data_IF_358376525768
#
_entry.id   IF_358376525768
#
_cell.length_a   1.000
_cell.length_b   1.000
_cell.length_c   1.000
_cell.angle_alpha   90.00
_cell.angle_beta   90.00
_cell.angle_gamma   90.00
#
_symmetry.space_group_name_H-M   'P 1'
#
loop_
_entity.id
_entity.type
_entity.pdbx_description
1 polymer ?
#
# COMPACT_ATOMS: atom_id res chain seq x y z
N UNK A 1 -12.19 11.33 -12.15
CA UNK A 1 -13.76 11.01 -12.31
C UNK A 1 -15.08 11.68 -12.21
N UNK A 2 -14.91 12.62 -11.68
CA UNK A 2 -16.09 13.72 -11.60
C UNK A 2 -16.59 14.39 -12.81
N UNK A 3 -15.12 14.92 -13.55
CA UNK A 3 -15.07 15.84 -14.55
C UNK A 3 -15.95 14.93 -15.81
N UNK A 4 -15.13 13.45 -15.97
CA UNK A 4 -15.69 12.62 -16.71
C UNK A 4 -17.07 12.67 -16.53
N UNK A 5 -17.77 11.55 -15.57
CA UNK A 5 -19.09 12.17 -15.35
C UNK A 5 -19.98 13.20 -15.67
N UNK A 6 -19.34 14.10 -15.30
CA UNK A 6 -20.21 15.47 -15.74
C UNK A 6 -20.44 15.60 -16.94
N UNK A 7 -19.02 15.23 -17.73
CA UNK A 7 -18.80 15.45 -19.18
C UNK A 7 -19.86 14.58 -20.17
N UNK A 8 -19.49 13.56 -19.67
CA UNK A 8 -20.65 12.36 -20.33
C UNK A 8 -21.95 12.06 -20.09
N UNK A 9 -22.54 12.34 -18.98
CA UNK A 9 -23.80 12.53 -18.18
C UNK A 9 -24.36 13.71 -18.14
N UNK A 10 -23.88 14.83 -18.14
CA UNK A 10 -24.51 15.74 -18.27
C UNK A 10 -24.78 16.75 -19.30
N UNK A 11 -23.40 17.17 -19.85
CA UNK A 11 -23.15 17.74 -21.13
C UNK A 11 -23.05 17.17 -22.68
N UNK A 12 -22.62 15.84 -22.66
CA UNK A 12 -23.06 15.53 -23.95
C UNK A 12 -24.67 14.95 -24.37
N UNK A 13 -25.21 14.59 -23.41
CA UNK A 13 -26.85 14.50 -24.05
C UNK A 13 -26.73 16.01 -24.35
N UNK A 14 -27.04 16.78 -23.32
CA UNK A 14 -27.64 18.11 -23.47
C UNK A 14 -27.20 18.58 -24.88
N UNK A 15 -25.86 18.98 -25.19
CA UNK A 15 -25.28 19.14 -26.38
C UNK A 15 -25.97 18.14 -27.53
N UNK A 16 -26.03 17.06 -27.37
CA UNK A 16 -26.95 16.40 -28.45
C UNK A 16 -28.40 16.90 -28.75
N UNK A 17 -28.72 17.15 -27.85
CA UNK A 17 -30.35 17.37 -28.00
C UNK A 17 -30.44 18.57 -28.20
N UNK A 18 -29.52 19.73 -28.69
CA UNK A 18 -29.28 20.90 -29.05
C UNK A 18 -29.16 21.21 -30.37
N UNK A 19 -29.82 21.58 -31.00
CA UNK A 19 -30.07 21.75 -32.53
C UNK A 19 -29.23 22.79 -33.42
N UNK A 20 -28.70 23.21 -32.47
CA UNK A 20 -27.78 24.82 -32.65
C UNK A 20 -26.17 24.03 -32.74
N UNK A 21 -26.33 23.00 -32.41
CA UNK A 21 -24.86 22.58 -31.82
C UNK A 21 -24.01 21.39 -32.71
N UNK A 22 -22.96 21.92 -33.23
CA UNK A 22 -22.41 20.76 -34.46
C UNK A 22 -22.25 19.60 -33.96
N UNK A 23 -22.43 18.24 -34.74
CA UNK A 23 -22.67 17.13 -34.21
C UNK A 23 -20.91 16.53 -34.11
N UNK A 24 -20.16 16.91 -33.87
CA UNK A 24 -18.49 16.90 -33.86
C UNK A 24 -18.28 17.64 -32.08
N UNK A 25 -19.54 18.61 -31.31
CA UNK A 25 -19.00 19.04 -30.41
C UNK A 25 -19.20 17.73 -28.85
N UNK A 26 -20.07 16.89 -28.92
CA UNK A 26 -20.10 15.49 -28.59
C UNK A 26 -19.32 14.77 -28.13
N UNK A 27 -18.35 13.98 -29.44
CA UNK A 27 -17.08 13.35 -29.42
C UNK A 27 -16.21 14.17 -28.69
N UNK A 28 -15.85 15.64 -29.03
CA UNK A 28 -15.10 16.62 -28.41
C UNK A 28 -15.22 16.60 -26.79
N UNK A 29 -16.52 16.62 -26.59
CA UNK A 29 -16.24 16.81 -25.29
C UNK A 29 -16.11 15.43 -24.06
N UNK A 30 -16.40 14.37 -24.87
CA UNK A 30 -16.23 13.07 -24.26
C UNK A 30 -14.96 13.10 -24.15
N UNK A 31 -14.14 13.22 -25.23
CA UNK A 31 -12.32 12.95 -25.17
C UNK A 31 -11.60 13.97 -24.51
N UNK A 32 -12.15 15.40 -24.02
CA UNK A 32 -11.59 15.94 -23.14
C UNK A 32 -12.17 15.76 -22.25
N UNK A 33 -13.15 15.01 -21.17
CA UNK A 33 -13.42 14.91 -19.85
C UNK A 33 -12.95 13.53 -19.57
N UNK A 34 -12.68 12.81 -20.60
CA UNK A 34 -11.60 11.17 -20.42
C UNK A 34 -10.20 11.61 -19.91
N UNK A 35 -9.56 13.25 -20.75
CA UNK A 35 -8.33 13.32 -20.68
C UNK A 35 -7.93 13.64 -19.11
N UNK A 36 -8.55 14.03 -17.97
CA UNK A 36 -7.78 13.69 -16.41
C UNK A 36 -8.06 12.35 -16.16
N UNK A 37 -8.63 11.45 -16.76
CA UNK A 37 -9.09 10.22 -16.06
C UNK A 37 -8.10 9.39 -16.51
N UNK A 38 -7.91 9.47 -18.25
CA UNK A 38 -6.70 9.06 -18.92
C UNK A 38 -5.40 8.99 -18.25
N UNK A 39 -5.28 10.65 -17.90
CA UNK A 39 -3.58 11.23 -17.26
C UNK A 39 -3.62 10.50 -16.01
N UNK A 40 -4.45 10.56 -15.23
CA UNK A 40 -4.40 9.77 -13.91
C UNK A 40 -4.10 7.84 -14.22
N UNK A 41 -4.91 7.43 -14.92
CA UNK A 41 -4.72 5.90 -15.40
C UNK A 41 -3.29 5.93 -15.58
N UNK A 42 -2.62 6.97 -16.97
CA UNK A 42 -1.17 6.38 -17.16
C UNK A 42 -0.05 7.15 -15.58
N UNK A 43 -0.56 8.00 -14.31
CA UNK A 43 0.52 8.39 -14.31
C UNK A 43 0.37 7.59 -12.69
N UNK A 44 -0.40 7.06 -12.50
CA UNK A 44 -0.36 6.16 -11.09
C UNK A 44 -0.73 6.84 -10.08
N UNK A 45 -1.41 6.42 -8.71
CA UNK A 45 -1.54 7.11 -6.99
C UNK A 45 -0.01 7.86 -7.16
N UNK A 46 -0.23 9.48 -6.47
CA UNK A 46 0.78 9.88 -6.09
C UNK A 46 0.66 9.80 -4.38
N UNK A 47 2.01 9.84 -4.40
CA UNK A 47 2.26 9.72 -2.75
C UNK A 47 1.96 11.35 -2.17
N UNK A 48 1.31 11.15 -0.97
CA UNK A 48 1.62 12.66 0.08
C UNK A 48 2.50 12.25 0.90
N UNK A 49 2.38 11.22 1.73
CA UNK A 49 2.99 10.94 2.88
C UNK A 49 3.20 9.54 3.27
N UNK A 50 4.58 9.48 3.51
CA UNK A 50 5.09 8.23 3.90
C UNK A 50 5.50 7.90 5.18
N UNK A 51 4.80 7.16 6.11
CA UNK A 51 4.69 6.93 7.69
C UNK A 51 5.65 6.14 7.75
N UNK A 52 6.90 5.97 8.69
CA UNK A 52 7.46 4.58 8.72
C UNK A 52 7.30 3.92 10.34
N UNK A 53 7.33 2.65 10.71
CA UNK A 53 7.09 2.53 11.89
C UNK A 53 8.39 1.87 12.50
N UNK A 54 8.92 3.39 13.15
CA UNK A 54 10.51 3.10 13.94
C UNK A 54 10.49 1.85 15.23
N UNK A 55 11.29 1.41 15.10
CA UNK A 55 11.37 0.33 16.85
C UNK A 55 11.88 2.01 17.92
N UNK A 56 11.67 1.13 19.04
CA UNK A 56 11.98 1.89 19.61
C UNK A 56 13.52 2.83 20.33
N UNK A 57 14.57 2.21 20.04
CA UNK A 57 15.92 2.53 19.60
C UNK A 57 15.61 3.56 19.20
N UNK A 58 15.22 3.39 17.77
CA UNK A 58 15.45 4.56 16.79
C UNK A 58 14.32 6.05 17.20
N UNK A 59 13.47 5.79 18.33
CA UNK A 59 12.76 6.96 18.30
C UNK A 59 13.46 7.74 19.31
N UNK A 60 14.35 7.19 20.21
CA UNK A 60 14.83 8.26 20.89
C UNK A 60 16.02 9.46 20.92
N UNK A 61 16.77 9.01 19.80
CA UNK A 61 17.48 10.18 19.15
C UNK A 61 17.82 10.18 17.64
N UNK A 62 18.32 11.29 17.18
CA UNK A 62 18.37 12.11 15.81
C UNK A 62 19.09 11.08 15.28
N UNK A 63 20.67 10.36 15.90
CA UNK A 63 21.31 9.73 15.73
C UNK A 63 21.19 8.40 15.12
N UNK A 64 20.48 7.98 16.40
CA UNK A 64 19.74 6.36 16.19
C UNK A 64 19.11 5.98 15.11
N UNK A 65 17.87 7.20 14.05
CA UNK A 65 17.09 7.17 13.73
C UNK A 65 17.63 7.51 12.28
N UNK A 66 19.28 7.80 12.24
CA UNK A 66 19.98 7.90 11.12
C UNK A 66 20.41 6.61 10.48
N UNK A 67 20.81 5.92 12.04
CA UNK A 67 21.51 4.60 11.89
C UNK A 67 20.97 3.86 11.56
N UNK A 68 19.53 3.79 11.73
CA UNK A 68 18.24 2.98 11.68
C UNK A 68 17.91 2.79 9.95
N UNK A 69 18.09 4.12 9.72
CA UNK A 69 17.73 4.56 8.19
C UNK A 69 18.63 3.95 6.92
N UNK A 70 20.16 4.01 7.91
CA UNK A 70 21.19 3.53 6.60
C UNK A 70 21.08 2.07 6.47
N UNK A 71 20.85 1.27 7.35
CA UNK A 71 19.94 0.09 7.19
C UNK A 71 18.54 -0.52 7.98
N UNK A 72 17.79 0.07 7.28
CA UNK A 72 17.01 -0.46 7.61
C UNK A 72 16.43 -1.96 7.51
N UNK A 73 15.72 -2.61 8.07
CA UNK A 73 15.83 -3.84 8.28
C UNK A 73 14.43 -4.50 7.37
N UNK A 74 14.12 -5.42 6.69
CA UNK A 74 13.37 -5.97 5.55
C UNK A 74 12.09 -6.09 6.12
N UNK A 75 11.79 -6.51 7.35
CA UNK A 75 10.50 -6.49 8.01
C UNK A 75 9.49 -4.78 8.34
N UNK A 76 10.39 -3.92 8.37
CA UNK A 76 10.34 -2.66 8.55
C UNK A 76 8.51 -2.68 7.95
N UNK A 77 8.18 -1.83 8.46
CA UNK A 77 6.16 -1.94 7.68
C UNK A 77 6.30 0.03 7.22
N UNK A 78 5.82 0.11 6.35
CA UNK A 78 5.78 1.57 5.57
C UNK A 78 3.87 1.67 5.27
N UNK A 79 3.37 3.06 5.96
CA UNK A 79 2.27 3.48 5.47
C UNK A 79 2.51 4.49 4.57
N UNK A 80 2.01 4.23 3.47
CA UNK A 80 1.79 5.23 2.32
C UNK A 80 0.64 5.30 2.01
N UNK A 81 0.40 7.38 2.19
CA UNK A 81 -1.08 7.72 1.94
C UNK A 81 -0.89 8.50 0.75
N UNK A 82 -1.96 7.89 -0.09
CA UNK A 82 -2.04 8.37 -1.60
C UNK A 82 -3.39 8.97 -2.31
N UNK A 83 -3.06 9.97 -3.06
CA UNK A 83 -4.32 9.71 -3.58
C UNK A 83 -4.63 9.52 -5.14
N UNK A 84 -5.50 8.81 -5.86
CA UNK A 84 -5.37 8.67 -6.91
C UNK A 84 -6.45 9.42 -8.18
N UNK A 85 -7.77 8.85 -8.19
CA UNK A 85 -8.95 9.44 -9.26
C UNK A 85 -9.60 10.11 -8.37
N UNK A 86 -9.57 10.05 -6.73
CA UNK A 86 -10.95 10.54 -6.07
C UNK A 86 -9.86 11.54 -5.45
N UNK A 87 -10.47 12.48 -4.59
CA UNK A 87 -9.88 13.59 -4.06
C UNK A 87 -9.46 12.95 -2.90
N UNK A 88 -10.38 12.03 -2.22
CA UNK A 88 -10.20 11.38 -0.73
C UNK A 88 -8.67 10.73 -0.36
N UNK A 89 -8.28 10.82 0.60
CA UNK A 89 -6.88 9.89 0.56
C UNK A 89 -6.97 8.42 1.36
N UNK A 90 -6.13 7.42 0.35
CA UNK A 90 -6.29 6.25 0.76
C UNK A 90 -4.77 6.02 1.44
N UNK A 91 -5.08 4.87 2.09
CA UNK A 91 -3.96 3.69 3.27
C UNK A 91 -3.15 2.80 2.36
N UNK A 92 -2.19 2.84 2.63
CA UNK A 92 -1.55 1.25 2.48
C UNK A 92 -0.37 1.08 3.32
N UNK A 93 -0.33 0.01 4.22
CA UNK A 93 0.63 -0.84 4.39
C UNK A 93 1.22 -1.66 3.84
N UNK A 94 2.68 -1.18 4.04
CA UNK A 94 3.68 -2.31 3.06
C UNK A 94 4.85 -2.63 3.52
N UNK A 95 5.28 -3.78 3.37
CA UNK A 95 7.00 -3.90 4.19
C UNK A 95 7.84 -3.55 3.23
N UNK A 96 8.62 -3.10 3.72
CA UNK A 96 10.03 -2.31 3.19
C UNK A 96 10.41 -2.94 2.43
N UNK A 97 10.53 -4.72 2.37
CA UNK A 97 11.15 -5.76 1.51
C UNK A 97 10.53 -6.05 0.52
N UNK A 98 9.19 -5.27 0.16
CA UNK A 98 8.06 -5.56 -0.78
C UNK A 98 8.54 -4.24 -1.96
N UNK A 99 9.68 -3.33 -1.73
CA UNK A 99 9.65 -2.16 -2.38
C UNK A 99 10.35 -2.07 -3.27
N UNK A 100 10.58 -1.61 -4.60
CA UNK A 100 11.71 -1.49 -5.68
C UNK A 100 11.55 -0.31 -6.43
N UNK A 101 12.66 0.39 -6.75
CA UNK A 101 12.54 1.61 -7.50
C UNK A 101 12.53 0.82 -8.82
N UNK A 102 11.88 1.83 -9.46
CA UNK A 102 11.54 1.85 -10.80
C UNK A 102 12.59 2.91 -11.32
N UNK A 103 13.05 2.43 -12.84
CA UNK A 103 14.07 3.52 -13.38
C UNK A 103 13.02 4.07 -13.92
N UNK A 104 13.58 5.86 -14.38
CA UNK A 104 12.68 7.01 -15.00
C UNK A 104 13.02 6.51 -16.28
N UNK A 105 11.31 6.35 -16.61
CA UNK A 105 10.92 6.47 -18.72
C UNK A 105 10.42 7.33 -19.54
N UNK A 106 10.40 7.35 -20.48
CA UNK A 106 9.55 8.62 -21.15
C UNK A 106 8.12 8.42 -20.94
N UNK A 107 7.53 7.27 -20.58
CA UNK A 107 6.11 7.18 -20.93
C UNK A 107 5.41 6.53 -19.22
N UNK A 108 6.36 6.34 -18.50
CA UNK A 108 6.39 6.24 -16.95
C UNK A 108 6.45 6.81 -15.58
N UNK A 109 6.35 7.80 -15.18
CA UNK A 109 6.37 8.59 -13.97
C UNK A 109 6.45 8.29 -12.91
N UNK A 110 5.62 6.82 -12.68
CA UNK A 110 6.15 6.10 -11.59
C UNK A 110 7.50 5.42 -10.91
N UNK A 111 8.04 6.34 -10.01
CA UNK A 111 9.20 5.65 -9.42
C UNK A 111 9.19 4.58 -8.47
N UNK A 112 8.24 4.06 -7.31
CA UNK A 112 8.40 2.84 -6.82
C UNK A 112 6.95 2.30 -6.66
N UNK A 113 7.50 0.52 -6.97
CA UNK A 113 6.60 -0.38 -7.20
C UNK A 113 7.01 -1.21 -5.92
N UNK A 114 5.35 -1.72 -5.65
CA UNK A 114 5.26 -2.72 -4.82
C UNK A 114 4.96 -3.64 -5.15
N UNK A 115 5.84 -5.16 -4.97
CA UNK A 115 5.86 -6.52 -5.08
C UNK A 115 5.72 -7.38 -4.08
N UNK A 116 4.51 -8.09 -3.39
CA UNK A 116 3.99 -8.75 -2.66
C UNK A 116 4.85 -10.02 -3.06
N UNK A 117 5.56 -9.56 -2.13
CA UNK A 117 6.99 -11.27 -2.14
C UNK A 117 5.73 -12.57 -1.86
N UNK A 118 6.22 -13.69 -2.78
CA UNK A 118 5.36 -14.91 -2.57
C UNK A 118 4.01 -14.79 -3.04
N UNK A 119 3.73 -13.83 -3.92
CA UNK A 119 2.39 -13.90 -4.50
C UNK A 119 2.20 -13.79 -5.89
N UNK A 120 3.38 -14.09 -6.28
CA UNK A 120 3.71 -14.03 -7.88
C UNK A 120 3.30 -15.02 -8.87
N UNK A 121 2.63 -16.47 -8.10
CA UNK A 121 1.73 -17.69 -8.10
C UNK A 121 0.42 -17.01 -8.38
N UNK A 122 0.05 -16.20 -7.44
CA UNK A 122 -1.65 -15.90 -7.53
C UNK A 122 -1.71 -14.45 -8.42
N UNK A 123 -0.33 -13.83 -9.26
CA UNK A 123 -0.41 -12.81 -10.50
C UNK A 123 0.05 -14.14 -11.83
N UNK A 124 -0.46 -15.18 -11.60
CA UNK A 124 -0.27 -15.69 -12.63
C UNK A 124 -0.55 -15.44 -14.04
N UNK A 125 0.40 -15.06 -15.46
CA UNK A 125 0.20 -14.13 -16.72
C UNK A 125 -1.36 -14.12 -16.94
N UNK A 126 -1.57 -12.76 -17.48
CA UNK A 126 -2.53 -12.18 -17.88
C UNK A 126 -2.71 -11.38 -18.34
N UNK A 127 -3.25 -10.31 -18.95
CA UNK A 127 -3.69 -8.51 -19.50
C UNK A 127 -4.08 -8.72 -17.92
N UNK A 128 -4.88 -8.77 -17.07
CA UNK A 128 -5.15 -8.80 -15.48
C UNK A 128 -4.54 -8.43 -14.55
N UNK A 129 -3.81 -9.53 -14.46
CA UNK A 129 -2.25 -9.65 -13.44
C UNK A 129 -1.37 -8.26 -14.03
N UNK A 130 -1.36 -7.61 -15.41
CA UNK A 130 -0.44 -6.78 -15.44
C UNK A 130 -1.63 -5.45 -15.37
N UNK A 131 -2.59 -5.59 -15.67
CA UNK A 131 -3.48 -4.28 -15.47
C UNK A 131 -3.39 -4.72 -14.00
N UNK A 132 -3.10 -5.28 -12.91
CA UNK A 132 -3.24 -4.97 -11.01
C UNK A 132 -2.04 -4.52 -10.89
N UNK A 133 -0.72 -5.16 -11.57
CA UNK A 133 0.96 -5.33 -11.19
C UNK A 133 0.65 -3.32 -11.36
N UNK A 134 0.08 -2.57 -12.51
CA UNK A 134 0.47 -1.23 -13.09
C UNK A 134 -0.38 -0.05 -12.53
N UNK A 135 -1.92 -0.91 -11.98
CA UNK A 135 -2.86 -0.14 -11.28
C UNK A 135 -2.63 0.00 -9.55
N UNK A 136 -2.42 -1.44 -8.70
CA UNK A 136 -2.24 -1.21 -7.50
C UNK A 136 -0.61 -1.27 -7.40
N UNK A 137 0.57 -1.57 -8.02
CA UNK A 137 1.57 -2.03 -7.56
C UNK A 137 2.59 -0.81 -7.91
N UNK A 138 2.33 0.43 -8.71
CA UNK A 138 3.22 1.47 -8.50
C UNK A 138 2.63 2.75 -8.20
N UNK A 139 3.43 3.48 -7.56
CA UNK A 139 3.38 4.85 -7.01
C UNK A 139 4.52 5.44 -7.32
N UNK A 140 3.83 7.31 -7.40
CA UNK A 140 4.54 8.20 -7.83
C UNK A 140 4.93 9.17 -6.31
N UNK A 141 6.30 9.24 -5.91
CA UNK A 141 6.60 9.44 -5.40
C UNK A 141 7.81 10.98 -5.72
N UNK A 142 7.23 12.43 -4.58
CA UNK A 142 8.04 13.04 -5.60
C UNK A 142 9.62 13.34 -4.68
N UNK A 143 10.81 12.86 -5.46
CA UNK A 143 11.80 12.80 -5.10
C UNK A 143 12.73 14.13 -5.28
N UNK A 144 11.67 15.18 -6.22
CA UNK A 144 12.65 16.66 -6.55
C UNK A 144 12.04 17.30 -5.35
N UNK A 145 11.02 17.31 -4.37
CA UNK A 145 10.97 17.94 -2.99
C UNK A 145 11.72 17.34 -1.98
N UNK A 146 12.54 16.49 -2.31
CA UNK A 146 13.65 16.16 -1.19
C UNK A 146 14.54 17.37 -0.60
N UNK A 147 14.64 18.22 -1.11
CA UNK A 147 15.39 19.24 -0.87
C UNK A 147 14.44 20.13 0.13
N UNK A 148 13.27 19.85 0.19
CA UNK A 148 12.00 20.75 0.81
C UNK A 148 11.15 19.55 1.54
N UNK A 149 12.30 18.67 2.21
CA UNK A 149 11.84 17.52 3.50
C UNK A 149 11.51 18.19 4.24
N UNK A 150 10.18 17.94 4.16
CA UNK A 150 8.63 18.42 5.49
C UNK A 150 8.91 17.26 6.30
N UNK A 151 9.72 15.99 6.47
CA UNK A 151 10.00 14.62 7.44
C UNK A 151 10.06 15.56 8.67
N UNK A 152 9.88 14.87 9.79
CA UNK A 152 10.25 15.37 11.41
C UNK A 152 12.21 15.44 11.08
N UNK A 153 12.73 14.72 10.50
CA UNK A 153 14.14 14.88 10.72
C UNK A 153 14.43 14.42 8.84
N UNK A 154 15.31 15.75 8.94
CA UNK A 154 15.31 15.71 7.13
C UNK A 154 16.68 14.93 6.89
N UNK A 155 16.44 14.07 5.49
CA UNK A 155 17.32 13.44 4.90
C UNK A 155 17.14 12.08 4.99
N UNK A 156 16.65 11.79 6.14
CA UNK A 156 16.04 10.16 6.59
C UNK A 156 15.75 9.43 5.25
N UNK A 157 14.60 9.96 4.58
CA UNK A 157 13.65 9.09 3.67
C UNK A 157 15.03 9.28 2.58
N UNK A 158 15.95 10.30 2.51
CA UNK A 158 16.71 9.92 1.48
C UNK A 158 17.62 8.91 1.66
N UNK A 159 18.11 8.59 2.80
CA UNK A 159 18.79 7.33 3.38
C UNK A 159 18.18 5.85 2.84
N UNK A 160 17.09 5.97 3.13
CA UNK A 160 16.03 4.48 2.77
C UNK A 160 15.78 4.90 2.01
N UNK A 161 15.69 5.78 0.94
CA UNK A 161 15.72 5.86 -0.54
C UNK A 161 16.27 5.09 -1.17
N UNK A 162 17.13 5.73 -0.78
CA UNK A 162 18.82 4.78 -1.17
C UNK A 162 19.06 3.09 -1.10
N UNK A 163 18.74 2.58 0.21
CA UNK A 163 18.55 1.16 0.25
C UNK A 163 17.75 0.72 -0.31
N UNK A 164 16.39 1.40 -1.11
CA UNK A 164 15.65 0.41 -2.04
C UNK A 164 16.06 0.02 -3.03
N UNK A 165 16.15 -1.83 -3.49
CA UNK A 165 16.91 -2.23 -4.71
C UNK A 165 15.81 -2.05 -6.21
N UNK A 166 16.69 -1.10 -6.98
CA UNK A 166 16.15 -1.44 -8.97
C UNK A 166 15.77 -2.71 -8.84
N UNK A 167 14.28 -2.30 -9.51
CA UNK A 167 14.04 -3.54 -10.15
C UNK A 167 14.51 -4.36 -10.70
N UNK A 168 15.41 -3.99 -11.65
CA UNK A 168 16.41 -4.49 -12.60
C UNK A 168 18.22 -5.15 -12.09
N UNK A 169 18.14 -4.36 -10.68
CA UNK A 169 19.23 -4.90 -9.92
C UNK A 169 19.92 -6.49 -9.71
N UNK A 170 21.15 -6.68 -10.31
CA UNK A 170 21.16 -8.28 -9.49
C UNK A 170 20.81 -8.41 -8.50
N UNK A 171 20.98 -7.38 -7.52
CA UNK A 171 20.78 -8.19 -5.90
C UNK A 171 19.06 -7.97 -5.99
N UNK A 172 17.91 -7.62 -6.67
CA UNK A 172 16.59 -7.42 -6.50
C UNK A 172 16.65 -9.12 -7.19
N UNK A 173 17.36 -9.60 -7.99
CA UNK A 173 16.93 -10.97 -9.07
C UNK A 173 17.65 -11.56 -8.27
N UNK A 174 18.91 -11.64 -6.83
CA UNK A 174 19.60 -12.39 -5.87
C UNK A 174 18.72 -12.89 -4.90
N UNK A 175 17.64 -11.51 -4.36
CA UNK A 175 17.15 -11.86 -3.24
C UNK A 175 15.83 -12.32 -3.75
N UNK A 176 14.90 -12.35 -4.78
CA UNK A 176 14.20 -13.35 -5.53
C UNK A 176 14.77 -14.67 -5.72
N UNK A 177 15.91 -14.63 -6.32
CA UNK A 177 16.30 -16.28 -6.82
C UNK A 177 16.36 -16.99 -5.25
N UNK A 178 17.13 -16.39 -4.11
CA UNK A 178 17.13 -16.96 -2.82
C UNK A 178 15.90 -17.19 -2.06
N UNK A 179 14.96 -16.39 -2.02
CA UNK A 179 13.34 -16.60 -1.67
C UNK A 179 13.12 -17.30 -2.10
N UNK A 180 12.90 -17.76 -3.53
CA UNK A 180 12.13 -18.31 -4.12
C UNK A 180 12.47 -20.21 -4.08
N UNK A 181 13.85 -20.12 -3.81
CA UNK A 181 14.38 -21.57 -3.26
C UNK A 181 13.73 -22.13 -1.56
N UNK A 182 13.87 -20.46 -0.90
CA UNK A 182 12.94 -20.82 0.62
C UNK A 182 11.58 -21.02 0.78
N UNK A 183 10.81 -20.93 -0.40
CA UNK A 183 9.61 -20.82 -0.91
C UNK A 183 9.38 -22.30 -0.71
N UNK A 184 9.91 -22.71 -1.96
CA UNK A 184 9.79 -24.13 -2.33
C UNK A 184 10.09 -25.56 -1.42
N UNK A 185 10.73 -24.97 -0.25
CA UNK A 185 11.49 -25.49 0.68
C UNK A 185 10.26 -25.78 1.85
N UNK A 186 9.21 -25.23 1.98
CA UNK A 186 8.50 -25.83 2.62
C UNK A 186 7.49 -27.37 2.41
N UNK A 187 8.23 -28.33 2.73
CA UNK A 187 7.07 -29.22 2.81
C UNK A 187 5.87 -29.13 3.66
N UNK A 188 4.26 -29.03 2.35
CA UNK A 188 3.74 -29.34 2.54
C UNK A 188 2.94 -30.33 3.62
N UNK A 189 2.81 -30.45 4.32
CA UNK A 189 2.70 -31.57 5.57
C UNK A 189 1.03 -31.83 5.82
N UNK A 190 1.19 -32.78 4.66
CA UNK A 190 -0.01 -33.21 4.56
C UNK A 190 -0.83 -33.99 5.93
N UNK A 191 -1.67 -33.15 7.04
CA UNK A 191 -2.12 -33.49 7.70
C UNK A 191 -3.56 -34.00 8.14
N UNK A 192 -3.38 -35.09 6.89
CA UNK A 192 -5.12 -35.44 7.40
C UNK A 192 -4.94 -36.04 9.10
N UNK A 193 -6.58 -35.33 9.54
CA UNK A 193 -6.66 -35.87 10.90
C UNK A 193 -8.12 -35.12 11.53
N UNK A 194 -9.43 -35.86 11.47
CA UNK A 194 -9.76 -36.04 12.07
C UNK A 194 -11.00 -34.90 12.82
N UNK A 195 -12.13 -34.98 12.34
CA UNK A 195 -13.07 -34.04 12.99
C UNK A 195 -13.22 -34.77 14.41
N UNK A 196 -12.98 -33.89 15.72
CA UNK A 196 -13.60 -34.07 16.79
C UNK A 196 -14.58 -32.96 17.28
N UNK A 197 -16.00 -33.45 17.49
CA UNK A 197 -16.83 -32.87 17.92
C UNK A 197 -16.53 -31.80 19.38
N UNK A 198 -16.66 -30.40 19.16
CA UNK A 198 -16.02 -29.73 20.20
C UNK A 198 -17.58 -29.92 21.31
N UNK A 199 -17.71 -30.40 22.39
CA UNK A 199 -18.99 -29.94 23.21
C UNK A 199 -18.91 -28.56 23.37
N UNK A 200 -19.82 -28.08 24.04
CA UNK A 200 -19.74 -26.63 24.69
C UNK A 200 -19.53 -26.70 26.34
N UNK A 201 -18.59 -26.02 26.64
CA UNK A 201 -18.24 -26.34 28.63
C UNK A 201 -18.61 -24.25 28.67
N UNK A 202 -19.46 -24.93 29.17
CA UNK A 202 -20.17 -23.63 30.19
C UNK A 202 -19.04 -23.14 31.13
N UNK A 203 -18.69 -22.12 30.97
CA UNK A 203 -17.71 -21.61 31.92
C UNK A 203 -18.76 -20.73 33.42
N UNK A 204 -19.05 -21.07 34.50
CA UNK A 204 -19.06 -21.08 35.41
C UNK A 204 -18.05 -19.93 36.56
N UNK A 205 -18.45 -18.62 36.58
CA UNK A 205 -17.74 -17.98 37.50
C UNK A 205 -18.10 -18.28 39.00
N UNK A 206 -16.86 -18.22 39.60
CA UNK A 206 -17.23 -18.17 41.20
C UNK A 206 -17.09 -17.20 41.33
N UNK A 207 -18.50 -16.22 42.08
CA UNK A 207 -18.59 -14.92 43.07
C UNK A 207 -17.44 -15.25 44.55
N UNK A 208 -17.07 -14.13 44.39
CA UNK A 208 -15.88 -14.37 45.52
C UNK A 208 -15.94 -13.09 46.17
N UNK A 209 -17.52 -12.96 47.62
CA UNK A 209 -17.25 -11.94 48.38
C UNK A 209 -18.40 -13.01 49.66
N UNK A 210 -17.91 -13.09 50.78
CA UNK A 210 -16.79 -12.23 52.01
C UNK A 210 -17.47 -11.68 52.92
N UNK A 211 -17.87 -12.34 53.84
CA UNK A 211 -18.33 -12.33 55.02
C UNK A 211 -17.56 -12.33 55.73
N UNK A 212 -17.33 -11.44 56.79
CA UNK A 212 -16.36 -11.80 58.28
C UNK A 212 -17.03 -10.57 59.15
N UNK A 213 -17.49 -10.84 59.99
CA UNK A 213 -17.58 -10.58 61.33
C UNK A 213 -18.72 -9.64 61.84
N UNK A 214 -19.35 -10.57 63.33
CA UNK A 214 -20.59 -9.87 63.83
C UNK A 214 -20.35 -10.98 65.38
N UNK A 215 -19.36 -10.36 66.08
CA UNK A 215 -19.36 -11.14 67.57
C UNK A 215 -20.23 -10.72 68.12
N UNK A 216 -21.00 -11.40 68.98
CA UNK A 216 -22.39 -11.67 69.74
C UNK A 216 -21.45 -11.74 71.64
N UNK A 217 -21.19 -11.17 72.23
CA UNK A 217 -20.99 -11.04 73.50
C UNK A 217 -22.42 -11.34 73.82
N UNK A 218 -22.45 -12.25 75.13
CA UNK A 218 -22.75 -12.14 76.71
C UNK A 218 -23.31 -12.86 77.26
N UNK A 219 -23.37 -13.66 78.25
CA UNK A 219 -24.28 -13.78 79.29
C UNK A 219 -25.09 -12.33 79.64
#
# INVERSE_FOLDING_TARGET
MVVMAVGTLLYAPAYFLDPDTPNWTVPAIILISMGPFLACCLYGPTVINITMHLPSPARRSKDSLIAFATKVPPSTRLNLKFIRFAPWPLHRQISYSDLHRLPTSWFRISNLEHLPFGKEEAYRSGMWAWAVKTWFGRYWVNMASAQRDRSHVPGVWNQVWKGIPFVDSVEAKKVEAARSRSVERTPVGTRTRGVVQARDVKLSQPVRGGEVGGAKRRP
#
